data_IF_694127300957
#
_entry.id   IF_694127300957
#
_cell.length_a   1.000
_cell.length_b   1.000
_cell.length_c   1.000
_cell.angle_alpha   90.00
_cell.angle_beta   90.00
_cell.angle_gamma   90.00
#
_symmetry.space_group_name_H-M   'P 1'
#
loop_
_entity.id
_entity.type
_entity.pdbx_description
1 polymer ?
#
# COMPACT_ATOMS: atom_id res chain seq x y z
N UNK A 1 5.88 14.37 -0.02
CA UNK A 1 5.88 15.47 0.98
C UNK A 1 7.21 15.33 1.94
N UNK A 2 7.94 16.56 1.78
CA UNK A 2 9.08 16.09 2.19
C UNK A 2 8.79 16.77 4.27
N UNK A 3 9.26 16.07 5.29
CA UNK A 3 8.49 16.64 6.50
C UNK A 3 10.31 16.41 7.53
N UNK A 4 9.98 17.20 8.42
CA UNK A 4 11.09 17.66 9.51
C UNK A 4 11.37 16.32 9.97
N UNK A 5 12.07 16.16 11.11
CA UNK A 5 12.24 15.55 12.35
C UNK A 5 11.00 15.65 13.14
N UNK A 6 10.89 14.76 14.17
CA UNK A 6 9.28 15.02 15.03
C UNK A 6 7.98 15.16 14.44
N UNK A 7 7.99 15.26 13.34
CA UNK A 7 6.44 15.41 12.51
C UNK A 7 5.78 14.13 12.97
N UNK A 8 4.50 14.40 13.52
CA UNK A 8 3.67 13.17 13.57
C UNK A 8 2.49 12.86 12.12
N UNK A 9 2.39 12.00 11.39
CA UNK A 9 1.42 11.22 10.67
C UNK A 9 0.68 10.25 11.25
N UNK A 10 -0.57 10.71 10.01
CA UNK A 10 -1.82 10.34 10.18
C UNK A 10 -2.22 10.18 11.58
N UNK A 11 -3.59 9.78 11.57
CA UNK A 11 -4.43 9.82 12.60
C UNK A 11 -3.65 9.24 14.22
N UNK A 12 -3.95 10.13 15.18
CA UNK A 12 -3.48 9.93 16.26
C UNK A 12 -2.39 9.71 16.67
N UNK A 13 -1.07 10.39 15.72
CA UNK A 13 0.26 10.99 15.93
C UNK A 13 1.14 9.43 16.19
N UNK A 14 0.40 8.06 15.69
CA UNK A 14 1.14 6.77 16.23
C UNK A 14 2.75 6.54 15.59
N UNK A 15 2.98 7.57 14.72
CA UNK A 15 4.17 7.17 14.01
C UNK A 15 4.66 8.82 14.08
N UNK A 16 5.92 9.12 14.66
CA UNK A 16 6.94 10.05 14.84
C UNK A 16 8.01 10.34 13.26
N UNK A 17 8.32 10.93 12.86
CA UNK A 17 9.52 10.89 12.01
C UNK A 17 10.91 11.64 13.02
N UNK A 18 11.84 10.82 13.05
CA UNK A 18 13.02 10.34 13.24
C UNK A 18 14.19 11.57 12.94
N UNK A 19 14.03 11.54 11.75
CA UNK A 19 14.74 12.61 10.79
C UNK A 19 14.56 13.15 9.83
N UNK A 20 14.67 14.02 8.87
CA UNK A 20 14.06 14.53 7.83
C UNK A 20 13.76 13.09 7.07
N UNK A 21 12.56 13.48 6.54
CA UNK A 21 11.43 12.15 5.68
C UNK A 21 10.99 12.55 4.49
N UNK A 22 10.80 11.82 3.73
CA UNK A 22 9.77 12.00 2.29
C UNK A 22 8.73 11.19 2.85
N UNK A 23 7.84 11.74 2.65
CA UNK A 23 6.23 10.58 2.80
C UNK A 23 5.61 10.82 1.46
N UNK A 24 5.66 9.49 1.41
CA UNK A 24 4.21 9.30 0.16
C UNK A 24 2.78 8.80 0.64
N UNK A 25 2.11 9.64 0.01
CA UNK A 25 0.77 8.87 0.32
C UNK A 25 0.05 7.98 -1.05
N UNK A 26 -0.53 6.87 -0.40
CA UNK A 26 -0.85 5.75 -1.06
C UNK A 26 -2.53 5.78 -1.12
N UNK A 27 -3.07 5.90 -2.44
CA UNK A 27 -4.92 6.22 -2.31
C UNK A 27 -5.59 4.66 -2.63
N UNK A 28 -5.03 3.90 -1.21
CA UNK A 28 -5.63 2.66 -0.65
C UNK A 28 -5.95 2.82 0.93
N UNK A 29 -6.89 2.03 1.18
CA UNK A 29 -7.08 1.75 2.76
C UNK A 29 -8.34 0.91 3.24
N UNK A 30 -8.55 0.89 4.34
CA UNK A 30 -9.70 -0.34 4.97
C UNK A 30 -10.77 -0.65 4.42
N UNK A 31 -11.18 0.63 3.43
CA UNK A 31 -12.50 0.42 3.13
C UNK A 31 -12.43 -0.17 1.90
N UNK A 32 -11.10 -0.38 1.19
CA UNK A 32 -10.84 -1.14 -0.18
C UNK A 32 -10.31 -2.29 0.33
N UNK A 33 -10.01 -2.82 1.33
CA UNK A 33 -10.10 -4.03 2.11
C UNK A 33 -8.94 -4.24 2.83
N UNK A 34 -7.99 -3.30 2.29
CA UNK A 34 -6.26 -3.07 3.11
C UNK A 34 -6.36 -2.87 4.50
N UNK A 35 -6.17 -4.09 5.21
CA UNK A 35 -6.11 -3.98 6.63
C UNK A 35 -5.24 -2.81 7.81
N UNK A 36 -6.34 -2.62 8.52
CA UNK A 36 -5.55 -1.47 9.42
C UNK A 36 -4.65 -1.91 10.40
N UNK A 37 -4.60 -3.59 10.55
CA UNK A 37 -3.91 -4.57 11.35
C UNK A 37 -2.25 -4.03 10.53
N UNK A 38 -1.85 -3.80 9.57
CA UNK A 38 -0.83 -3.30 8.41
C UNK A 38 -0.26 -1.61 8.97
N UNK A 39 -1.11 -1.13 9.77
CA UNK A 39 -0.34 0.32 10.59
C UNK A 39 1.25 0.27 11.36
N UNK A 40 1.79 0.74 10.67
CA UNK A 40 3.29 0.52 11.38
C UNK A 40 3.93 -0.95 11.03
N UNK A 41 3.31 -1.51 10.43
CA UNK A 41 4.34 -2.94 10.93
C UNK A 41 4.14 -3.37 9.28
N UNK A 42 3.33 -2.89 7.97
CA UNK A 42 3.90 -3.21 6.63
C UNK A 42 4.69 -2.93 5.89
N UNK A 43 4.76 -3.17 5.01
CA UNK A 43 5.43 -2.41 3.80
C UNK A 43 5.01 -2.24 1.76
N UNK A 44 4.91 -1.23 1.48
CA UNK A 44 4.64 -1.92 -0.11
C UNK A 44 5.80 -1.93 -0.83
N UNK A 45 6.31 -2.16 -2.22
CA UNK A 45 6.81 -2.02 -2.75
C UNK A 45 7.00 -0.67 -4.20
N UNK A 46 8.00 0.02 -3.91
CA UNK A 46 8.40 0.88 -5.10
C UNK A 46 9.55 1.08 -5.95
N UNK A 47 9.46 1.03 -6.74
CA UNK A 47 10.90 1.03 -7.50
C UNK A 47 11.79 -0.23 -7.25
N UNK A 48 11.14 -1.16 -6.92
CA UNK A 48 11.81 -2.41 -6.78
C UNK A 48 12.24 -2.97 -5.08
N UNK A 49 12.16 -1.35 -4.28
CA UNK A 49 12.01 -1.28 -3.01
C UNK A 49 11.05 -0.96 -1.82
N UNK A 50 11.01 -1.96 -0.34
CA UNK A 50 10.48 -1.62 0.73
C UNK A 50 10.22 -0.09 1.13
N UNK A 51 9.22 -0.02 1.20
CA UNK A 51 8.76 1.65 1.75
C UNK A 51 7.93 0.97 2.71
N UNK A 52 8.21 1.50 4.18
CA UNK A 52 7.38 0.96 5.51
C UNK A 52 6.30 1.90 5.23
N UNK A 53 5.14 1.36 6.26
CA UNK A 53 3.87 1.88 6.10
C UNK A 53 4.20 2.90 7.84
N UNK A 54 3.67 4.00 7.48
CA UNK A 54 4.34 4.47 8.37
C UNK A 54 2.44 5.72 9.55
N UNK A 55 1.93 5.26 10.29
CA UNK A 55 1.35 5.96 11.12
C UNK A 55 -0.20 4.88 10.77
N UNK A 56 -1.28 5.26 10.82
CA UNK A 56 -2.34 4.14 10.89
C UNK A 56 -3.00 4.55 9.59
N UNK A 57 -3.09 2.88 8.79
CA UNK A 57 -3.91 2.94 7.80
C UNK A 57 -5.24 3.64 7.99
N UNK A 58 -5.83 4.48 7.05
CA UNK A 58 -6.91 4.97 7.22
C UNK A 58 -8.14 4.68 6.30
N UNK A 59 -9.36 5.01 6.00
CA UNK A 59 -10.34 4.84 5.47
C UNK A 59 -10.14 4.13 3.63
N UNK A 60 -9.29 5.73 3.06
CA UNK A 60 -9.33 5.60 1.86
C UNK A 60 -7.64 5.93 1.41
N UNK A 61 -6.94 6.37 2.39
CA UNK A 61 -5.29 6.00 2.25
C UNK A 61 -4.72 5.81 3.16
N UNK A 62 -3.23 5.52 2.71
CA UNK A 62 -2.25 6.06 3.99
C UNK A 62 -1.02 5.99 3.40
N UNK A 63 -0.07 6.46 4.61
CA UNK A 63 1.70 7.05 4.36
C UNK A 63 2.53 5.71 4.19
N UNK A 64 3.42 5.95 3.51
CA UNK A 64 4.40 5.17 3.27
C UNK A 64 5.96 6.18 3.41
N UNK A 65 7.03 5.85 3.92
CA UNK A 65 8.41 6.25 3.99
C UNK A 65 9.29 5.62 3.06
N UNK A 66 8.86 6.72 2.20
CA UNK A 66 10.59 6.85 0.73
C UNK A 66 11.55 7.46 0.56
N UNK A 67 12.08 7.95 1.70
CA UNK A 67 13.32 8.52 2.13
C UNK A 67 14.68 7.99 1.40
N UNK A 68 14.56 6.98 1.10
CA UNK A 68 15.86 5.85 0.63
C UNK A 68 15.92 5.37 -0.42
N UNK A 69 14.30 5.55 -0.94
CA UNK A 69 13.84 5.30 -2.53
C UNK A 69 14.04 6.48 -3.40
N UNK A 70 14.94 6.76 -4.15
CA UNK A 70 15.12 7.77 -4.92
C UNK A 70 14.22 7.61 -6.01
N UNK A 71 14.02 9.18 -6.51
CA UNK A 71 13.52 9.59 -7.47
C UNK A 71 11.79 9.18 -7.60
N UNK A 72 11.54 8.88 -6.09
CA UNK A 72 9.73 8.77 -6.35
C UNK A 72 9.42 9.96 -6.89
N UNK A 73 7.96 9.63 -7.61
CA UNK A 73 7.27 10.75 -8.17
C UNK A 73 5.92 10.48 -8.03
N UNK A 74 5.05 11.61 -7.77
CA UNK A 74 3.35 10.87 -8.16
C UNK A 74 3.13 10.37 -9.09
N UNK A 75 2.30 9.76 -9.20
CA UNK A 75 1.78 8.80 -10.58
C UNK A 75 2.42 7.34 -10.96
N UNK A 76 3.59 6.98 -9.52
CA UNK A 76 4.51 6.21 -9.94
C UNK A 76 3.69 4.66 -9.18
N UNK A 77 3.99 3.88 -9.82
CA UNK A 77 3.49 2.21 -9.33
C UNK A 77 3.81 1.85 -8.38
N UNK A 78 3.06 1.41 -7.45
CA UNK A 78 3.16 0.71 -5.68
C UNK A 78 2.38 -0.81 -6.06
N UNK A 79 3.27 -1.54 -5.35
CA UNK A 79 2.79 -3.07 -5.29
C UNK A 79 2.87 -3.27 -3.69
N UNK A 80 1.56 -3.33 -3.79
CA UNK A 80 0.29 -3.82 -2.50
C UNK A 80 0.93 -5.11 -2.04
N UNK A 81 0.88 -6.02 -3.02
CA UNK A 81 0.83 -7.50 -2.82
C UNK A 81 1.56 -7.63 -3.95
N UNK A 82 2.57 -8.84 -4.29
CA UNK A 82 2.96 -9.17 -5.21
C UNK A 82 4.49 -8.69 -5.72
N UNK A 83 5.13 -8.83 -7.13
CA UNK A 83 6.51 -8.35 -7.07
C UNK A 83 6.62 -7.01 -7.66
N UNK A 84 7.74 -6.82 -7.74
CA UNK A 84 8.14 -5.46 -7.76
C UNK A 84 9.85 -5.61 -7.95
N UNK A 85 10.56 -5.95 -9.46
CA UNK A 85 11.69 -6.43 -9.60
C UNK A 85 11.86 -7.85 -8.68
N UNK A 86 12.74 -7.84 -8.07
CA UNK A 86 13.60 -9.26 -7.03
C UNK A 86 12.81 -9.20 -6.02
N UNK A 87 12.14 -7.69 -5.22
CA UNK A 87 11.14 -8.10 -3.99
C UNK A 87 10.08 -8.77 -3.86
N UNK A 88 9.32 -9.19 -3.13
CA UNK A 88 7.76 -9.95 -2.88
C UNK A 88 7.57 -9.44 -1.92
N UNK A 89 6.18 -9.23 -1.59
CA UNK A 89 5.48 -9.07 -0.74
C UNK A 89 4.01 -10.10 -1.19
N UNK A 90 3.99 -11.09 -0.49
CA UNK A 90 3.28 -12.53 -0.40
C UNK A 90 2.10 -11.96 0.13
N UNK A 91 1.16 -12.65 0.21
CA UNK A 91 -0.25 -12.89 0.62
C UNK A 91 -0.51 -13.87 2.10
N UNK A 92 0.45 -14.16 2.35
CA UNK A 92 0.95 -14.68 3.38
C UNK A 92 1.48 -13.69 4.74
N UNK A 93 2.59 -13.09 4.15
CA UNK A 93 3.40 -11.65 4.72
C UNK A 93 1.92 -11.09 5.04
N UNK A 94 1.57 -10.32 4.43
CA UNK A 94 0.10 -9.47 4.74
C UNK A 94 -0.92 -9.62 5.78
N UNK A 95 -1.34 -10.95 5.66
CA UNK A 95 -2.09 -11.57 6.19
C UNK A 95 -1.80 -11.78 7.19
N UNK A 96 0.02 -12.36 7.68
CA UNK A 96 0.15 -12.54 9.34
C UNK A 96 0.67 -11.40 9.64
N UNK A 97 1.17 -10.31 9.13
CA UNK A 97 1.19 -8.78 9.71
C UNK A 97 0.09 -8.11 10.16
N UNK A 98 -1.08 -8.20 9.68
CA UNK A 98 -2.26 -7.72 9.54
C UNK A 98 -2.73 -8.57 10.58
N UNK A 99 -2.68 -10.32 11.19
CA UNK A 99 -3.32 -10.65 12.26
C UNK A 99 -4.59 -11.31 11.78
N UNK A 100 -4.29 -11.09 10.09
CA UNK A 100 -5.94 -12.34 9.08
C UNK A 100 -4.66 -12.91 8.27
N UNK A 101 -5.73 -14.48 8.36
CA UNK A 101 -6.08 -15.11 7.27
C UNK A 101 -5.77 -14.74 6.08
N UNK A 102 -4.63 -15.72 4.89
CA UNK A 102 -4.12 -15.03 3.84
C UNK A 102 -5.77 -14.81 2.88
N UNK A 103 -6.60 -16.09 3.06
CA UNK A 103 -7.63 -16.41 2.22
C UNK A 103 -8.88 -15.35 2.98
N UNK A 104 -9.18 -15.32 4.46
CA UNK A 104 -10.07 -14.19 4.55
C UNK A 104 -9.42 -12.80 4.09
N UNK A 105 -8.31 -12.43 4.02
CA UNK A 105 -7.71 -10.78 3.14
C UNK A 105 -7.97 -10.57 1.83
N UNK A 106 -8.30 -12.40 1.31
CA UNK A 106 -8.71 -12.04 -0.68
C UNK A 106 -10.11 -11.67 -0.09
N UNK A 107 -10.51 -12.30 0.22
CA UNK A 107 -12.20 -11.70 0.22
C UNK A 107 -12.76 -10.45 0.53
N UNK A 108 -12.01 -9.93 1.68
CA UNK A 108 -12.23 -8.30 2.08
C UNK A 108 -11.69 -7.26 1.24
N UNK A 109 -10.93 -8.26 -0.11
CA UNK A 109 -10.93 -6.84 -1.25
C UNK A 109 -12.03 -6.10 -2.31
N UNK A 110 -12.19 -5.27 -1.71
CA UNK A 110 -13.27 -4.22 -2.27
C UNK A 110 -13.83 -4.72 -3.38
N UNK A 111 -15.15 -4.33 -4.09
CA UNK A 111 -15.55 -4.30 -5.59
C UNK A 111 -15.12 -3.20 -6.45
N UNK A 112 -15.04 -2.30 -6.18
CA UNK A 112 -14.67 -0.73 -5.96
C UNK A 112 -12.76 -0.34 -6.50
N UNK A 113 -12.10 -1.71 -6.24
CA UNK A 113 -10.86 -1.84 -6.88
C UNK A 113 -11.51 -2.51 -8.35
N UNK A 114 -10.57 -1.95 -9.45
CA UNK A 114 -10.97 -2.32 -10.50
C UNK A 114 -9.88 -4.07 -10.52
N UNK A 115 -10.25 -5.05 -11.86
CA UNK A 115 -9.91 -6.32 -11.68
C UNK A 115 -9.41 -6.19 -13.15
N UNK A 116 -8.03 -6.25 -13.56
CA UNK A 116 -8.05 -6.76 -14.59
C UNK A 116 -7.30 -8.18 -14.43
N UNK A 117 -7.51 -8.33 -15.90
CA UNK A 117 -7.84 -9.73 -16.35
C UNK A 117 -5.83 -9.93 -17.43
N UNK A 118 -5.22 -11.23 -17.14
CA UNK A 118 -4.20 -11.12 -17.95
C UNK A 118 -4.34 -12.65 -17.87
N UNK A 119 -3.61 -12.79 -19.25
CA UNK A 119 -3.67 -14.92 -20.03
C UNK A 119 -2.44 -14.24 -21.18
N UNK A 120 -1.14 -15.01 -20.50
CA UNK A 120 -0.10 -15.04 -21.70
C UNK A 120 0.61 -13.99 -21.51
N UNK A 121 0.58 -13.27 -20.70
CA UNK A 121 0.85 -11.38 -20.31
C UNK A 121 0.83 -10.69 -20.96
N UNK A 122 -0.63 -11.35 -21.31
CA UNK A 122 -1.56 -10.00 -22.24
C UNK A 122 -2.83 -9.22 -21.72
N UNK A 123 -3.39 -8.15 -21.20
CA UNK A 123 -4.61 -7.80 -21.15
C UNK A 123 -5.65 -8.39 -21.70
N UNK A 124 -6.80 -9.29 -21.16
CA UNK A 124 -7.68 -9.94 -21.63
C UNK A 124 -8.54 -9.07 -21.31
N UNK A 125 -9.58 -8.39 -20.22
CA UNK A 125 -10.65 -8.08 -19.94
C UNK A 125 -10.04 -6.64 -18.38
N UNK A 126 -11.08 -5.94 -18.50
CA UNK A 126 -11.22 -5.74 -17.01
C UNK A 126 -12.23 -5.78 -16.42
N UNK A 127 -12.26 -5.55 -15.06
CA UNK A 127 -14.08 -5.28 -14.59
C UNK A 127 -13.70 -4.12 -13.18
N UNK A 128 -14.61 -3.48 -13.46
CA UNK A 128 -14.67 -1.99 -13.01
C UNK A 128 -16.20 -1.80 -12.34
N UNK A 129 -16.32 -1.00 -11.12
CA UNK A 129 -17.80 -1.35 -10.41
C UNK A 129 -18.14 -0.07 -11.08
N UNK A 130 -17.96 1.21 -11.04
CA UNK A 130 -18.06 2.18 -11.48
C UNK A 130 -17.92 3.01 -12.79
N UNK A 131 -17.42 1.88 -13.87
CA UNK A 131 -18.03 2.40 -15.67
C UNK A 131 -19.56 3.00 -15.67
N UNK A 132 -19.63 4.28 -16.02
CA UNK A 132 -20.39 4.39 -16.54
C UNK A 132 -20.95 4.20 -17.79
N UNK A 133 -22.02 3.30 -18.33
CA UNK A 133 -22.59 2.98 -19.59
C UNK A 133 -22.44 4.19 -20.44
#
# INVERSE_FOLDING_TARGET
KDLEAGRAISYGGTFITKRDSRIATIPVGYADGYCRGLSNTGSVLIHGKRAPICGRVCMDQFMVDVTDIPDVKIGDEVTLIGRDGDEVITMEEVGSLSGRFNYEFVCVLGKRIPRVFYRDGKRIASQEYFDEE
#
